data_IF_349021592430
#
_entry.id   IF_349021592430
#
_cell.length_a   1.000
_cell.length_b   1.000
_cell.length_c   1.000
_cell.angle_alpha   90.00
_cell.angle_beta   90.00
_cell.angle_gamma   90.00
#
_symmetry.space_group_name_H-M   'P 1'
#
loop_
_entity.id
_entity.type
_entity.pdbx_description
1 polymer ?
#
# COMPACT_ATOMS: atom_id res chain seq x y z
N UNK A 1 20.72 -6.94 7.28
CA UNK A 1 20.23 -5.71 6.45
C UNK A 1 19.52 -5.28 7.06
N UNK A 2 19.71 -3.39 7.42
CA UNK A 2 19.05 -2.50 8.53
C UNK A 2 17.99 -1.51 7.59
N UNK A 3 17.09 -1.53 7.52
CA UNK A 3 16.39 -0.39 7.00
C UNK A 3 16.59 0.71 8.07
N UNK A 4 16.50 1.90 7.28
CA UNK A 4 16.75 3.23 8.03
C UNK A 4 15.35 4.26 7.34
N UNK A 5 14.80 4.53 8.28
CA UNK A 5 13.56 5.56 7.79
C UNK A 5 14.10 6.74 6.51
N UNK A 6 13.08 6.79 5.24
CA UNK A 6 13.05 7.68 4.62
C UNK A 6 12.47 8.78 4.67
N UNK A 7 11.07 8.21 5.08
CA UNK A 7 10.33 9.62 4.91
C UNK A 7 8.91 8.78 5.83
N UNK A 8 7.70 9.81 6.20
CA UNK A 8 6.42 9.56 6.97
C UNK A 8 5.63 9.93 6.75
N UNK A 9 4.09 9.87 7.01
CA UNK A 9 3.27 10.96 7.29
C UNK A 9 1.84 10.66 8.19
N UNK A 10 1.50 11.48 9.00
CA UNK A 10 0.50 10.81 9.98
C UNK A 10 -0.55 11.65 9.77
N UNK A 11 -1.83 11.51 9.57
CA UNK A 11 -3.01 12.52 8.82
C UNK A 11 -3.37 12.88 10.63
N UNK A 12 -3.31 13.96 10.87
CA UNK A 12 -3.74 15.22 11.65
C UNK A 12 -5.33 15.38 12.18
N UNK A 13 -5.90 14.88 10.58
CA UNK A 13 -7.70 15.32 10.69
C UNK A 13 -7.61 14.41 9.24
N UNK A 14 -9.25 13.56 8.80
CA UNK A 14 -9.29 13.27 7.76
C UNK A 14 -9.33 13.58 7.02
N UNK A 15 -8.83 12.66 5.63
CA UNK A 15 -8.88 12.77 4.48
C UNK A 15 -8.47 11.95 3.29
N UNK A 16 -8.41 11.68 2.14
CA UNK A 16 -8.55 10.76 1.48
C UNK A 16 -6.88 10.66 0.97
N UNK A 17 -5.69 10.63 1.84
CA UNK A 17 -4.71 10.50 0.94
C UNK A 17 -3.24 10.77 1.93
N UNK A 18 -2.30 9.47 2.34
CA UNK A 18 -1.44 9.57 2.46
C UNK A 18 -0.28 9.64 1.86
N UNK A 19 0.54 10.43 1.28
CA UNK A 19 1.61 10.64 0.76
C UNK A 19 2.94 10.85 1.79
N UNK A 20 4.15 10.03 1.10
CA UNK A 20 5.59 10.30 1.64
C UNK A 20 6.59 10.68 0.04
N UNK A 21 6.77 11.59 0.09
CA UNK A 21 7.76 12.42 -1.41
C UNK A 21 9.21 12.59 -1.09
N UNK A 22 9.70 12.57 -2.24
CA UNK A 22 11.48 13.46 -2.00
C UNK A 22 12.37 12.19 -0.76
N UNK A 23 11.84 11.14 -1.40
CA UNK A 23 12.75 10.02 -0.80
C UNK A 23 14.39 9.31 -1.11
N UNK A 24 14.82 9.04 -0.31
CA UNK A 24 16.08 9.36 -0.98
C UNK A 24 16.27 7.93 -1.70
N UNK A 25 17.31 7.58 -2.71
CA UNK A 25 17.34 6.47 -3.42
C UNK A 25 17.91 5.46 -3.02
N UNK A 26 17.22 4.01 -2.97
CA UNK A 26 17.52 3.10 -2.06
C UNK A 26 16.79 1.88 -2.64
N UNK A 27 17.71 0.66 -3.40
CA UNK A 27 17.75 -0.38 -3.73
C UNK A 27 16.38 -1.12 -3.20
N UNK A 28 16.49 -0.89 -2.38
CA UNK A 28 14.58 -1.72 -1.41
C UNK A 28 14.10 -0.66 -0.71
N UNK A 29 13.00 -0.81 -0.89
CA UNK A 29 12.26 0.06 -0.09
C UNK A 29 11.29 -1.12 0.83
N UNK A 30 10.94 -0.40 2.04
CA UNK A 30 10.12 -1.47 3.08
C UNK A 30 8.93 -0.47 3.40
N UNK A 31 7.41 -0.63 3.24
CA UNK A 31 6.51 0.47 3.87
C UNK A 31 5.60 -0.40 4.39
N UNK A 32 5.49 0.77 5.21
CA UNK A 32 4.44 0.26 6.73
C UNK A 32 3.77 1.19 6.71
N UNK A 33 1.87 0.89 6.91
CA UNK A 33 0.80 2.21 7.21
C UNK A 33 -0.14 1.26 8.13
N UNK A 34 -0.62 1.49 8.57
CA UNK A 34 -1.87 1.64 9.66
C UNK A 34 -3.27 3.28 9.12
N UNK A 35 -4.00 2.30 8.03
CA UNK A 35 -5.04 2.90 8.08
C UNK A 35 -6.32 3.19 8.78
N UNK A 36 -6.95 4.45 9.21
CA UNK A 36 -8.07 3.61 9.53
C UNK A 36 -9.68 4.36 9.22
N UNK A 37 -10.48 4.34 9.78
CA UNK A 37 -11.48 4.56 8.65
C UNK A 37 -12.25 3.65 8.28
N UNK A 38 -13.56 3.69 8.11
CA UNK A 38 -14.48 2.99 7.47
C UNK A 38 -14.77 2.71 6.19
N UNK A 39 -15.30 2.29 5.30
CA UNK A 39 -15.31 2.61 3.91
C UNK A 39 -14.32 3.08 3.20
N UNK A 40 -13.26 2.45 3.92
CA UNK A 40 -12.02 3.04 2.90
C UNK A 40 -11.29 2.48 2.07
N UNK A 41 -10.72 2.37 1.26
CA UNK A 41 -9.59 2.02 0.20
C UNK A 41 -8.17 2.06 0.35
N UNK A 42 -7.30 1.61 0.34
CA UNK A 42 -5.99 1.56 0.16
C UNK A 42 -5.27 1.33 -1.73
N UNK A 43 -5.10 2.62 -2.34
CA UNK A 43 -5.18 2.46 -3.61
C UNK A 43 -3.76 2.96 -3.95
N UNK A 44 -2.36 2.62 -3.87
CA UNK A 44 -1.24 2.43 -4.41
C UNK A 44 -0.76 3.18 -5.61
N UNK A 45 0.19 4.43 -5.75
CA UNK A 45 1.05 4.84 -6.69
C UNK A 45 2.11 5.13 -6.56
N UNK A 46 2.95 5.05 -7.38
CA UNK A 46 4.65 5.83 -7.00
C UNK A 46 4.81 6.75 -7.91
N UNK A 47 5.55 8.16 -7.50
CA UNK A 47 5.95 8.92 -8.50
C UNK A 47 4.92 9.68 -8.99
N UNK A 48 3.39 9.84 -8.68
CA UNK A 48 2.35 10.35 -8.92
C UNK A 48 1.93 9.99 -10.37
N UNK A 49 2.45 8.50 -10.52
CA UNK A 49 1.74 8.10 -11.97
C UNK A 49 0.95 7.40 -11.68
N UNK A 50 -0.92 7.77 -12.11
CA UNK A 50 -1.75 6.98 -12.46
C UNK A 50 -2.46 6.24 -13.51
N UNK A 51 -1.50 6.15 -14.76
CA UNK A 51 -1.41 5.64 -15.81
C UNK A 51 -1.53 3.86 -15.78
N UNK A 52 -1.68 3.36 -16.82
CA UNK A 52 -2.01 1.95 -16.70
C UNK A 52 -1.02 1.02 -16.52
N UNK A 53 -0.19 1.68 -16.10
CA UNK A 53 1.62 1.39 -16.04
C UNK A 53 1.56 0.16 -14.42
N UNK A 54 0.21 -0.23 -13.80
CA UNK A 54 0.77 -1.56 -12.67
C UNK A 54 -0.39 -2.88 -13.32
N UNK A 55 0.40 -3.66 -12.38
CA UNK A 55 -0.44 -5.09 -12.68
C UNK A 55 -0.10 -5.78 -11.43
N UNK A 56 -1.29 -6.75 -10.60
CA UNK A 56 -1.01 -7.53 -9.68
C UNK A 56 -1.69 -8.30 -9.44
N UNK A 57 -1.08 -9.21 -8.38
CA UNK A 57 -2.24 -10.35 -8.41
C UNK A 57 -1.76 -10.46 -6.55
N UNK A 58 -3.46 -11.13 -6.28
CA UNK A 58 -3.66 -11.09 -4.61
C UNK A 58 -4.47 -12.55 -4.44
N UNK A 59 -4.31 -12.97 -3.34
CA UNK A 59 -5.00 -14.29 -2.66
C UNK A 59 -4.95 -13.34 -1.27
N UNK A 60 -6.52 -14.20 -0.60
CA UNK A 60 -6.41 -14.36 0.49
C UNK A 60 -8.11 -14.85 0.89
N UNK A 61 -8.21 -15.19 2.37
CA UNK A 61 -9.21 -15.10 2.94
C UNK A 61 -10.33 -16.80 2.14
N UNK A 62 -9.48 -17.62 1.83
CA UNK A 62 -9.83 -18.72 1.42
C UNK A 62 -10.08 -18.32 -0.12
N UNK A 63 -9.88 -17.12 -0.33
CA UNK A 63 -10.35 -16.14 -1.67
C UNK A 63 -9.56 -17.14 -2.85
N UNK A 64 -9.73 -17.51 -4.09
CA UNK A 64 -8.77 -17.86 -5.17
C UNK A 64 -8.29 -17.18 -5.53
N UNK A 65 -6.95 -17.44 -6.32
CA UNK A 65 -5.93 -16.08 -6.65
C UNK A 65 -6.68 -15.26 -8.13
N UNK A 66 -6.63 -13.62 -7.69
CA UNK A 66 -6.80 -12.71 -8.35
C UNK A 66 -5.66 -11.95 -9.32
N UNK A 67 -6.54 -11.47 -10.43
CA UNK A 67 -5.06 -10.81 -11.00
C UNK A 67 -5.54 -9.38 -11.62
N UNK A 68 -5.55 -8.59 -11.37
CA UNK A 68 -5.12 -7.09 -12.64
C UNK A 68 -4.19 -6.82 -13.71
N UNK A 69 -4.34 -6.13 -14.37
CA UNK A 69 -3.67 -5.95 -15.51
C UNK A 69 -3.92 -4.41 -16.15
N UNK A 70 -2.48 -4.30 -16.77
CA UNK A 70 -3.05 -2.31 -16.84
C UNK A 70 -3.96 -1.40 -15.97
N UNK A 71 -4.00 -1.50 -14.81
CA UNK A 71 -4.52 -0.86 -13.51
C UNK A 71 -3.70 0.35 -13.64
N UNK A 72 -3.95 1.46 -13.10
CA UNK A 72 -3.98 2.86 -12.69
C UNK A 72 -3.46 3.11 -11.21
N UNK A 73 -3.17 1.94 -10.41
CA UNK A 73 -2.83 1.55 -9.09
C UNK A 73 -2.95 0.11 -8.50
N UNK A 74 -2.39 -0.34 -7.67
CA UNK A 74 -2.28 -1.32 -6.71
C UNK A 74 -3.57 -1.48 -5.40
N UNK A 75 -4.31 -2.35 -5.77
CA UNK A 75 -5.47 -2.72 -4.99
C UNK A 75 -5.15 -3.55 -4.15
N UNK A 76 -4.85 -3.95 -2.81
CA UNK A 76 -4.60 -4.88 -1.82
C UNK A 76 -5.99 -4.93 -0.91
N UNK A 77 -7.03 -3.75 -1.12
CA UNK A 77 -7.76 -4.17 -0.03
C UNK A 77 -8.56 -4.48 -0.17
N UNK A 78 -9.09 -5.85 0.45
CA UNK A 78 -10.05 -6.97 0.44
C UNK A 78 -11.55 -6.17 0.95
N UNK A 79 -11.57 -5.80 1.76
CA UNK A 79 -13.02 -5.33 2.18
C UNK A 79 -12.66 -3.44 3.22
N UNK A 80 -13.93 -2.76 2.35
CA UNK A 80 -13.71 -1.69 3.05
C UNK A 80 -14.25 -1.22 4.25
N UNK A 81 -15.43 -2.17 4.68
CA UNK A 81 -15.89 -1.56 5.97
C UNK A 81 -14.88 -1.69 7.24
N UNK A 82 -13.97 -2.68 7.22
CA UNK A 82 -13.30 -2.56 8.04
C UNK A 82 -12.82 -1.22 8.79
N UNK A 83 -12.77 -0.51 10.11
CA UNK A 83 -12.26 0.65 10.81
C UNK A 83 -10.82 0.30 10.78
N UNK A 84 -10.12 -0.30 10.67
CA UNK A 84 -8.63 -0.90 11.09
C UNK A 84 -7.83 -1.14 10.20
N UNK A 85 -7.15 -1.05 9.00
CA UNK A 85 -6.52 -1.97 8.37
C UNK A 85 -4.50 -1.57 8.36
N UNK A 86 -4.16 -2.83 8.02
CA UNK A 86 -2.50 -2.91 8.48
C UNK A 86 -2.28 -3.21 6.94
N UNK A 87 -0.79 -2.91 6.48
CA UNK A 87 -0.56 -3.18 5.42
C UNK A 87 1.08 -2.90 5.00
N UNK A 88 2.25 -3.99 5.17
CA UNK A 88 3.22 -4.12 5.08
C UNK A 88 3.65 -4.51 3.36
N UNK A 89 4.86 -3.94 2.68
CA UNK A 89 5.19 -4.20 1.47
C UNK A 89 6.78 -4.22 1.66
N UNK A 90 7.38 -4.78 0.21
CA UNK A 90 8.77 -4.57 0.26
C UNK A 90 9.18 -4.91 -0.99
N UNK A 91 9.71 -3.89 -1.89
CA UNK A 91 10.21 -3.05 -3.24
C UNK A 91 11.68 -3.60 -3.75
N UNK A 92 11.57 -3.84 -4.49
CA UNK A 92 13.26 -3.55 -5.18
C UNK A 92 13.09 -2.39 -6.07
N UNK A 93 13.71 -1.31 -5.98
CA UNK A 93 13.34 -0.03 -6.67
C UNK A 93 15.22 0.37 -7.30
N UNK A 94 15.22 -0.52 -8.01
CA UNK A 94 16.61 -0.14 -9.17
C UNK A 94 16.08 0.74 -9.86
N UNK A 95 16.67 1.72 -10.59
CA UNK A 95 16.73 3.01 -11.48
C UNK A 95 17.10 2.03 -12.81
N UNK A 96 16.00 2.21 -13.75
CA UNK A 96 16.13 2.05 -15.28
C UNK A 96 15.76 0.30 -15.31
N UNK A 97 14.82 -0.22 -14.27
CA UNK A 97 14.26 -1.36 -14.48
C UNK A 97 12.70 -1.09 -13.69
N UNK A 98 11.75 -2.02 -14.31
CA UNK A 98 10.74 -1.94 -13.61
C UNK A 98 10.54 -2.72 -12.37
N UNK A 99 9.62 -2.03 -11.43
CA UNK A 99 9.97 -2.20 -9.91
C UNK A 99 8.78 -3.81 -9.41
N UNK A 100 8.95 -4.01 -9.02
CA UNK A 100 8.45 -5.22 -8.46
C UNK A 100 8.57 -5.41 -6.44
N UNK A 101 7.64 -6.03 -5.79
CA UNK A 101 7.11 -5.86 -5.23
C UNK A 101 6.33 -7.03 -4.45
N UNK A 102 6.42 -7.23 -3.21
CA UNK A 102 5.60 -8.22 -2.45
C UNK A 102 4.80 -7.52 -0.87
N UNK A 103 3.42 -7.88 -0.93
CA UNK A 103 3.15 -7.35 0.33
C UNK A 103 1.66 -8.02 0.91
N UNK A 104 1.68 -7.77 2.04
CA UNK A 104 0.40 -8.36 3.11
C UNK A 104 -0.22 -7.10 3.28
N UNK A 105 -1.69 -7.44 3.14
CA UNK A 105 -2.76 -6.51 4.01
C UNK A 105 -3.29 -7.25 5.03
N UNK A 106 -3.75 -6.54 6.17
CA UNK A 106 -4.68 -7.50 6.92
C UNK A 106 -5.90 -6.26 7.69
N UNK A 107 -7.05 -6.39 7.79
CA UNK A 107 -8.06 -5.60 8.42
C UNK A 107 -8.69 -6.48 9.74
N UNK A 108 -8.95 -5.74 10.84
CA UNK A 108 -9.85 -6.56 11.47
C UNK A 108 -10.97 -7.31 11.21
N UNK A 109 -11.60 -7.56 10.32
CA UNK A 109 -12.56 -8.06 9.66
C UNK A 109 -13.77 -7.96 10.59
N UNK A 110 -14.76 -8.08 11.22
CA UNK A 110 -15.55 -8.19 11.73
C UNK A 110 -15.45 -8.80 13.52
N UNK A 111 -16.23 -7.54 14.51
CA UNK A 111 -15.23 -7.50 15.45
C UNK A 111 -15.96 -8.60 16.56
N UNK A 112 -14.66 -9.02 17.60
CA UNK A 112 -14.66 -9.88 18.70
C UNK A 112 -14.11 -11.27 18.28
N UNK A 113 -13.73 -11.54 19.32
CA UNK A 113 -13.48 -13.00 19.40
C UNK A 113 -13.51 -14.14 18.62
N UNK A 114 -14.70 -14.43 17.99
CA UNK A 114 -15.18 -15.71 17.54
C UNK A 114 -14.87 -15.00 15.66
N UNK A 115 -14.43 -14.16 15.22
CA UNK A 115 -13.82 -13.77 14.21
C UNK A 115 -12.61 -13.67 13.98
N UNK A 116 -11.80 -13.90 12.57
CA UNK A 116 -10.93 -13.99 12.27
C UNK A 116 -10.34 -12.97 11.61
N UNK A 117 -9.32 -11.78 11.54
CA UNK A 117 -9.01 -11.01 10.59
C UNK A 117 -8.71 -11.37 9.06
N UNK A 118 -9.43 -10.65 8.03
CA UNK A 118 -9.14 -10.36 6.99
C UNK A 118 -7.57 -10.40 6.82
N UNK A 119 -7.13 -11.06 5.51
CA UNK A 119 -5.60 -11.44 5.05
C UNK A 119 -5.51 -11.25 3.75
N UNK A 120 -4.74 -10.41 3.31
CA UNK A 120 -4.55 -10.68 1.88
C UNK A 120 -3.12 -10.26 1.55
N UNK A 121 -2.26 -11.31 0.69
CA UNK A 121 -1.13 -11.23 0.37
C UNK A 121 -1.02 -10.84 -1.43
N UNK A 122 -0.35 -9.93 -1.61
CA UNK A 122 -0.14 -9.41 -3.18
C UNK A 122 1.24 -9.22 -3.74
N UNK A 123 1.07 -9.65 -4.61
CA UNK A 123 2.93 -9.07 -5.50
C UNK A 123 2.51 -8.49 -6.78
N UNK A 124 3.39 -7.25 -7.06
CA UNK A 124 3.13 -6.61 -8.02
C UNK A 124 4.35 -5.87 -9.12
N UNK A 125 3.99 -5.49 -9.88
CA UNK A 125 4.99 -4.82 -10.75
C UNK A 125 4.29 -3.68 -11.15
N UNK A 126 5.45 -2.59 -11.00
CA UNK A 126 4.99 -0.96 -11.63
C UNK A 126 6.20 -0.79 -12.77
N UNK A 127 6.09 -0.57 -14.00
CA UNK A 127 6.34 -0.24 -14.88
C UNK A 127 7.58 0.53 -15.58
N UNK A 128 6.87 1.59 -14.57
CA UNK A 128 7.78 2.75 -14.29
C UNK A 128 9.58 2.38 -14.71
N UNK A 129 10.27 3.15 -14.93
CA UNK A 129 12.18 3.05 -14.81
C UNK A 129 12.60 3.52 -13.90
N UNK A 130 12.16 4.62 -13.55
CA UNK A 130 12.82 5.57 -12.32
C UNK A 130 12.87 5.01 -11.20
N UNK A 131 13.66 5.26 -10.16
CA UNK A 131 13.33 4.86 -9.10
C UNK A 131 12.01 5.78 -8.25
N UNK A 132 11.74 4.68 -7.20
CA UNK A 132 10.83 5.26 -6.59
C UNK A 132 11.14 6.79 -5.42
N UNK A 133 10.49 7.53 -5.50
CA UNK A 133 10.89 8.41 -5.24
C UNK A 133 9.18 9.06 -4.12
N UNK A 134 8.57 9.10 -4.23
CA UNK A 134 7.35 9.12 -3.84
C UNK A 134 5.98 8.22 -3.63
N UNK A 135 5.66 7.80 -2.88
CA UNK A 135 4.43 6.62 -2.64
C UNK A 135 3.42 7.00 -1.91
N UNK A 136 2.08 6.80 -2.48
CA UNK A 136 0.99 7.57 -2.47
C UNK A 136 0.18 6.60 -2.30
N UNK A 137 -0.93 6.65 -0.90
CA UNK A 137 -1.96 5.76 -0.51
C UNK A 137 -3.45 6.80 -0.73
N UNK A 138 -4.16 6.53 -1.49
CA UNK A 138 -5.51 7.09 -1.91
C UNK A 138 -6.12 6.28 -1.74
N UNK A 139 -7.44 7.27 -0.98
CA UNK A 139 -9.22 6.16 -0.88
C UNK A 139 -9.71 6.43 -1.75
N UNK A 140 -10.72 5.92 -2.58
CA UNK A 140 -11.97 6.24 -3.30
C UNK A 140 -13.17 5.78 -3.23
N UNK A 141 -13.40 5.32 -1.95
CA UNK A 141 -14.31 4.97 -1.52
C UNK A 141 -15.13 6.31 -0.70
N UNK A 142 -16.41 5.77 0.20
CA UNK A 142 -17.17 7.00 0.51
C UNK A 142 -16.73 7.36 1.90
N UNK A 143 -15.41 6.59 3.06
CA UNK A 143 -15.13 7.09 3.89
C UNK A 143 -14.04 7.88 3.88
N UNK A 144 -13.40 8.83 4.86
CA UNK A 144 -12.04 8.73 4.72
C UNK A 144 -11.22 8.32 5.69
N UNK A 145 -9.90 8.22 5.66
CA UNK A 145 -8.57 8.15 6.46
C UNK A 145 -9.05 8.66 7.63
N UNK A 146 -9.11 8.50 9.11
CA UNK A 146 -9.40 9.37 10.06
C UNK A 146 -7.75 9.54 10.69
N UNK A 147 -8.08 10.59 11.48
CA UNK A 147 -6.96 10.91 11.98
C UNK A 147 -5.66 9.95 12.43
N UNK A 148 -4.63 10.41 12.64
CA UNK A 148 -3.88 8.88 13.51
C UNK A 148 -3.45 8.03 11.91
N UNK A 149 -3.94 8.06 10.79
CA UNK A 149 -3.46 7.32 9.73
C UNK A 149 -2.49 7.45 9.50
N UNK A 150 -0.87 6.38 9.22
CA UNK A 150 0.03 6.68 9.05
C UNK A 150 0.34 6.07 7.55
N UNK A 151 1.54 6.23 7.25
CA UNK A 151 2.54 5.88 6.30
C UNK A 151 3.88 6.34 6.56
N UNK A 152 4.50 4.88 6.41
CA UNK A 152 5.77 4.47 6.94
C UNK A 152 6.74 4.36 5.62
N UNK A 153 7.76 5.13 5.56
CA UNK A 153 8.93 4.26 4.35
C UNK A 153 10.12 3.96 4.80
N UNK A 154 11.01 3.24 4.57
CA UNK A 154 12.00 2.90 5.04
C UNK A 154 12.70 2.32 3.41
N UNK A 155 13.99 2.45 3.95
CA UNK A 155 15.11 2.18 2.76
C UNK A 155 16.15 1.44 3.40
N UNK A 156 16.91 0.63 2.31
CA UNK A 156 18.18 -0.40 2.76
C UNK A 156 18.87 -0.43 1.38
N UNK A 157 20.06 -0.58 1.58
CA UNK A 157 20.96 -1.26 0.72
C UNK A 157 22.48 -2.71 0.70
#
# INVERSE_FOLDING_TARGET
MAFTPLGFQVLSSGGDTLDVDSLDDKPILHIESVVRGANTRILITFNGDTGANYSYRYGGNQAGDSSSVNANYINPTYDTAPTVKFLVMDIINYDAQEKIGIGKYTDIGSAGVSNAPNEMQFVFKWTGSDVIDQVTFTNDDSGDYSADSVLNVFGSS
#
